data_IF_571410009073
#
_entry.id   IF_571410009073
#
_cell.length_a   1.000
_cell.length_b   1.000
_cell.length_c   1.000
_cell.angle_alpha   90.00
_cell.angle_beta   90.00
_cell.angle_gamma   90.00
#
_symmetry.space_group_name_H-M   'P 1'
#
loop_
_entity.id
_entity.type
_entity.pdbx_description
1 polymer ?
#
# COMPACT_ATOMS: atom_id res chain seq x y z
N UNK A 1 19.23 -0.75 -3.73
CA UNK A 1 18.80 -1.95 -3.74
C UNK A 1 18.25 -2.16 -2.07
N UNK A 2 16.64 -2.33 -2.12
CA UNK A 2 16.57 -2.53 -0.71
C UNK A 2 17.02 -3.98 -0.15
N UNK A 3 18.16 -4.00 1.07
CA UNK A 3 18.78 -4.95 1.71
C UNK A 3 18.11 -5.59 3.20
N UNK A 4 17.34 -6.12 3.00
CA UNK A 4 16.89 -6.76 4.74
C UNK A 4 15.68 -6.34 5.06
N UNK A 5 14.44 -7.28 4.51
CA UNK A 5 13.47 -7.02 4.75
C UNK A 5 14.04 -8.51 5.59
N UNK A 6 13.49 -8.78 7.03
CA UNK A 6 13.20 -9.88 7.63
C UNK A 6 11.89 -9.97 8.11
N UNK A 7 11.00 -9.88 7.19
CA UNK A 7 9.40 -10.27 7.32
C UNK A 7 8.94 -11.21 7.76
N UNK A 8 10.20 -12.42 7.84
CA UNK A 8 10.31 -13.45 9.10
C UNK A 8 9.68 -13.01 10.09
N UNK A 9 10.02 -11.76 10.57
CA UNK A 9 9.51 -11.34 11.80
C UNK A 9 8.23 -10.63 12.21
N UNK A 10 7.15 -10.57 11.12
CA UNK A 10 6.12 -10.18 11.38
C UNK A 10 5.18 -11.00 12.37
N UNK A 11 6.09 -11.29 13.53
CA UNK A 11 5.77 -12.53 14.80
C UNK A 11 4.32 -12.56 15.16
N UNK A 12 3.67 -13.57 14.03
CA UNK A 12 2.56 -14.21 14.67
C UNK A 12 2.68 -15.22 15.49
N UNK A 13 3.07 -15.49 15.81
CA UNK A 13 3.50 -16.55 17.25
C UNK A 13 3.61 -15.86 18.34
N UNK A 14 3.22 -14.59 18.85
CA UNK A 14 2.98 -14.03 20.50
C UNK A 14 1.99 -12.86 19.97
N UNK A 15 0.75 -13.38 19.30
CA UNK A 15 -0.59 -11.85 19.34
C UNK A 15 -0.94 -11.67 20.60
N UNK A 16 -1.36 -10.59 21.92
CA UNK A 16 -2.06 -10.36 22.98
C UNK A 16 -3.32 -10.71 22.67
N UNK A 17 -4.31 -11.71 23.65
CA UNK A 17 -5.62 -11.95 23.47
C UNK A 17 -6.22 -10.54 22.98
N UNK A 18 -6.21 -9.43 23.11
CA UNK A 18 -7.13 -8.53 22.53
C UNK A 18 -6.31 -7.88 20.74
N UNK A 19 -5.42 -8.59 20.58
CA UNK A 19 -5.02 -8.78 19.23
C UNK A 19 -5.92 -9.40 18.40
N UNK A 20 -6.27 -10.76 19.14
CA UNK A 20 -7.10 -11.72 18.69
C UNK A 20 -8.35 -11.78 18.38
N UNK A 21 -8.99 -11.12 19.31
CA UNK A 21 -10.08 -10.31 19.63
C UNK A 21 -10.37 -9.29 18.63
N UNK A 22 -9.69 -8.42 18.33
CA UNK A 22 -10.03 -7.25 17.62
C UNK A 22 -9.58 -7.99 16.35
N UNK A 23 -9.13 -8.86 15.79
CA UNK A 23 -8.86 -9.03 14.66
C UNK A 23 -7.74 -8.45 13.61
N UNK A 24 -6.78 -7.26 14.24
CA UNK A 24 -6.70 -6.26 13.88
C UNK A 24 -5.42 -6.14 14.52
N UNK A 25 -4.42 -6.30 13.85
CA UNK A 25 -2.98 -5.60 14.18
C UNK A 25 -2.48 -4.21 13.76
N UNK A 26 -2.30 -3.11 14.37
CA UNK A 26 -1.48 -1.90 14.14
C UNK A 26 -0.12 -2.13 13.98
N UNK A 27 0.74 -1.95 12.43
CA UNK A 27 1.94 -2.18 12.78
C UNK A 27 2.71 -0.73 11.88
N UNK A 28 3.86 -0.04 12.88
CA UNK A 28 4.33 0.82 12.88
C UNK A 28 5.51 0.74 12.12
N UNK A 29 5.35 1.28 10.79
CA UNK A 29 6.97 1.41 9.58
C UNK A 29 8.01 2.65 10.25
N UNK A 30 9.12 2.82 10.40
CA UNK A 30 10.33 3.39 10.12
C UNK A 30 11.34 3.50 8.99
N UNK A 31 11.84 4.32 8.54
CA UNK A 31 12.23 4.26 7.19
C UNK A 31 13.81 5.19 7.72
N UNK A 32 15.12 4.39 7.91
CA UNK A 32 16.01 5.16 7.07
C UNK A 32 16.54 4.90 5.95
N UNK A 33 17.48 5.76 5.37
CA UNK A 33 18.17 6.12 4.90
C UNK A 33 19.37 6.21 4.56
N UNK A 34 19.84 4.94 3.47
CA UNK A 34 21.56 4.67 3.57
C UNK A 34 22.05 4.81 2.24
N UNK A 35 22.25 6.25 2.10
CA UNK A 35 22.79 6.50 0.44
C UNK A 35 21.99 6.57 -0.42
N UNK A 36 21.54 5.33 -0.99
CA UNK A 36 20.75 4.86 -2.13
C UNK A 36 19.69 3.50 -1.59
N UNK A 37 19.46 3.41 -0.51
CA UNK A 37 18.84 2.25 -0.05
C UNK A 37 18.10 2.63 1.30
N UNK A 38 16.48 2.28 0.96
CA UNK A 38 16.21 2.80 1.46
C UNK A 38 15.52 1.56 2.84
N UNK A 39 16.30 1.70 3.83
CA UNK A 39 16.10 0.56 5.00
C UNK A 39 14.52 0.77 5.76
N UNK A 40 13.92 -0.38 5.56
CA UNK A 40 12.13 -0.12 6.41
C UNK A 40 12.38 -1.13 7.63
N UNK A 41 11.91 -0.66 8.61
CA UNK A 41 11.95 -1.49 10.05
C UNK A 41 10.53 -1.45 10.29
N UNK A 42 9.88 -2.30 10.79
CA UNK A 42 8.48 -2.04 11.17
C UNK A 42 8.18 -3.53 12.76
N UNK A 43 7.23 -2.52 13.71
CA UNK A 43 6.79 -3.11 14.79
C UNK A 43 5.47 -3.41 15.37
N UNK A 44 5.06 -4.19 15.70
CA UNK A 44 3.66 -4.01 15.91
C UNK A 44 2.91 -3.44 16.99
N UNK A 45 2.43 -2.15 17.29
CA UNK A 45 2.15 -1.08 18.08
C UNK A 45 0.86 -1.38 18.32
N UNK A 46 0.20 -1.10 20.01
CA UNK A 46 -1.33 -1.17 20.43
C UNK A 46 -1.88 -0.08 19.42
N UNK A 47 -3.06 0.20 19.89
CA UNK A 47 -3.54 1.39 19.44
C UNK A 47 -3.25 3.28 20.29
N UNK A 48 -3.36 2.67 21.68
CA UNK A 48 -3.35 3.16 23.04
C UNK A 48 -1.77 3.86 22.72
N UNK A 49 -0.58 2.82 22.11
CA UNK A 49 0.72 3.40 22.25
C UNK A 49 1.30 3.88 20.72
N UNK A 50 0.10 4.10 20.12
CA UNK A 50 0.54 4.93 18.86
C UNK A 50 0.56 6.40 18.87
N UNK A 51 1.78 6.58 18.44
CA UNK A 51 3.08 7.83 18.09
C UNK A 51 2.29 8.82 17.31
N UNK A 52 1.38 9.89 17.77
CA UNK A 52 1.31 10.60 16.21
C UNK A 52 2.22 11.42 15.69
N UNK A 53 1.94 11.38 13.71
CA UNK A 53 2.86 11.53 13.01
C UNK A 53 3.49 9.80 12.26
N UNK A 54 2.99 8.47 13.46
CA UNK A 54 4.31 8.00 13.11
C UNK A 54 3.37 7.07 11.46
N UNK A 55 4.24 6.28 10.70
CA UNK A 55 3.74 5.71 9.73
C UNK A 55 2.78 4.09 10.38
N UNK A 56 1.66 3.84 10.20
CA UNK A 56 0.61 2.65 10.78
C UNK A 56 0.16 2.37 9.65
N UNK A 57 -0.02 1.02 9.70
CA UNK A 57 -1.09 0.23 8.96
C UNK A 57 -1.72 -0.43 9.44
N UNK A 58 -2.77 -1.19 8.87
CA UNK A 58 -3.53 -2.15 9.70
C UNK A 58 -3.28 -3.93 9.32
N UNK A 59 -2.52 -4.71 9.95
CA UNK A 59 -2.76 -5.96 9.69
C UNK A 59 -4.02 -6.81 9.93
N UNK A 60 -4.58 -7.28 8.95
CA UNK A 60 -6.10 -7.54 9.44
C UNK A 60 -5.61 -9.07 9.34
N UNK A 61 -6.32 -9.63 10.10
CA UNK A 61 -6.74 -10.99 9.83
C UNK A 61 -8.08 -11.42 9.51
N UNK A 62 -7.75 -12.80 8.27
CA UNK A 62 -9.13 -13.23 7.59
C UNK A 62 -9.77 -14.55 8.19
N UNK A 63 -10.51 -15.03 8.48
CA UNK A 63 -10.82 -16.32 9.22
C UNK A 63 -10.93 -17.35 8.62
N UNK A 64 -11.93 -16.66 7.43
CA UNK A 64 -12.17 -17.45 6.54
C UNK A 64 -10.85 -18.22 5.20
N UNK A 65 -10.04 -17.63 5.26
CA UNK A 65 -9.11 -17.59 4.80
C UNK A 65 -7.89 -17.93 5.22
N UNK A 66 -7.89 -18.22 6.88
CA UNK A 66 -6.90 -18.31 7.66
C UNK A 66 -5.75 -17.50 7.28
N UNK A 67 -5.65 -16.19 6.85
CA UNK A 67 -4.27 -14.97 6.20
C UNK A 67 -4.40 -14.01 6.65
N UNK A 68 -3.55 -12.89 6.63
CA UNK A 68 -3.38 -11.70 6.87
C UNK A 68 -3.54 -10.95 5.96
N UNK A 69 -4.38 -9.86 5.91
CA UNK A 69 -4.49 -9.07 5.00
C UNK A 69 -4.23 -7.74 4.81
N UNK A 70 -3.73 -6.90 4.28
CA UNK A 70 -3.30 -5.18 4.07
C UNK A 70 -4.60 -4.73 3.43
N UNK A 71 -5.18 -3.61 3.57
CA UNK A 71 -6.17 -3.05 2.77
C UNK A 71 -5.29 -1.70 1.42
N UNK A 72 -5.62 -1.88 0.16
CA UNK A 72 -5.10 -0.99 -0.90
C UNK A 72 -4.96 0.71 -0.18
N UNK A 73 -5.68 1.08 0.46
CA UNK A 73 -5.51 2.36 1.02
C UNK A 73 -3.90 2.57 2.07
N UNK A 74 -4.30 1.55 2.73
CA UNK A 74 -3.33 1.14 3.57
C UNK A 74 -1.60 1.45 2.95
N UNK A 75 -1.38 0.34 2.16
CA UNK A 75 -0.69 0.21 0.98
C UNK A 75 0.15 1.55 0.37
N UNK A 76 -0.81 2.12 -0.38
CA UNK A 76 -1.03 3.35 -1.02
C UNK A 76 0.01 4.48 -0.10
N UNK A 77 -0.94 4.67 1.25
CA UNK A 77 -0.32 5.14 2.50
C UNK A 77 1.09 5.03 2.84
N UNK A 78 1.54 3.52 3.18
CA UNK A 78 3.02 3.19 3.48
C UNK A 78 3.73 3.55 2.04
N UNK A 79 3.39 3.73 1.31
CA UNK A 79 4.24 3.97 0.27
C UNK A 79 4.82 5.48 0.34
N UNK A 80 3.39 6.23 0.08
CA UNK A 80 3.84 7.47 0.54
C UNK A 80 4.78 8.18 1.20
N UNK A 81 4.37 7.28 2.67
CA UNK A 81 5.37 7.54 3.96
C UNK A 81 6.66 7.41 3.63
N UNK A 82 7.01 6.29 3.14
CA UNK A 82 8.36 5.58 2.86
C UNK A 82 9.04 6.49 1.94
N UNK A 83 8.84 6.94 0.71
CA UNK A 83 8.96 7.75 -0.14
C UNK A 83 9.47 9.27 0.51
N UNK A 84 8.37 9.68 1.78
CA UNK A 84 8.27 10.97 1.93
C UNK A 84 7.70 12.28 0.76
N UNK A 85 7.13 11.47 -0.01
CA UNK A 85 6.26 12.40 -0.72
C UNK A 85 4.94 11.60 -0.58
N UNK A 86 3.81 12.89 -0.92
CA UNK A 86 2.84 12.81 -1.60
C UNK A 86 2.16 12.56 -2.54
N UNK A 87 1.67 11.16 -3.12
CA UNK A 87 1.58 11.11 -4.63
C UNK A 87 0.24 11.80 -5.23
N UNK A 88 0.38 12.60 -5.99
CA UNK A 88 -0.73 13.13 -6.81
C UNK A 88 -1.35 11.57 -7.27
N UNK A 89 -2.98 12.75 -7.66
CA UNK A 89 -3.76 10.83 -7.91
C UNK A 89 -3.73 10.63 -9.52
N UNK A 90 -2.86 10.97 -9.88
CA UNK A 90 -2.74 9.98 -11.41
C UNK A 90 -1.37 9.08 -10.44
N UNK A 91 -0.41 9.54 -10.03
CA UNK A 91 0.55 8.53 -9.60
C UNK A 91 -0.02 7.33 -8.35
N UNK A 92 -0.95 8.32 -7.61
CA UNK A 92 -2.15 6.61 -7.32
C UNK A 92 -2.70 5.88 -8.30
N UNK A 93 -3.18 6.55 -9.51
CA UNK A 93 -3.60 5.47 -10.45
C UNK A 93 -2.44 4.63 -10.80
N UNK A 94 -1.07 4.85 -11.16
CA UNK A 94 -0.17 3.84 -11.50
C UNK A 94 -0.20 3.12 -10.26
N UNK A 95 0.53 3.23 -9.35
CA UNK A 95 0.42 2.53 -8.35
C UNK A 95 -0.40 1.36 -7.90
N UNK A 96 -1.93 2.07 -8.20
CA UNK A 96 -3.39 0.89 -7.98
C UNK A 96 -2.85 -0.16 -9.47
N UNK A 97 -2.47 0.23 -10.12
CA UNK A 97 -2.18 -0.75 -11.87
C UNK A 97 -1.19 -1.52 -11.70
N UNK A 98 -0.47 -1.30 -10.87
CA UNK A 98 1.00 -2.13 -10.21
C UNK A 98 0.41 -3.19 -9.41
N UNK A 99 -0.27 -2.43 -8.29
CA UNK A 99 -0.82 -3.26 -7.00
C UNK A 99 -1.83 -4.44 -7.58
N UNK A 100 -2.56 -4.31 -8.96
CA UNK A 100 -3.58 -4.76 -9.62
C UNK A 100 -3.23 -6.48 -10.39
N UNK A 101 -2.09 -5.85 -10.39
CA UNK A 101 -0.76 -7.02 -11.00
C UNK A 101 -0.45 -8.09 -9.95
N UNK A 102 -0.73 -7.67 -8.63
CA UNK A 102 -0.48 -8.81 -7.87
C UNK A 102 -1.74 -9.54 -7.33
N UNK A 103 -2.53 -9.40 -8.06
CA UNK A 103 -4.13 -9.96 -8.05
C UNK A 103 -4.55 -10.07 -6.53
N UNK A 104 -5.10 -9.03 -6.13
CA UNK A 104 -5.91 -8.46 -4.86
C UNK A 104 -6.97 -9.05 -4.71
N UNK A 105 -7.67 -9.54 -3.52
CA UNK A 105 -8.87 -9.93 -3.47
C UNK A 105 -9.55 -8.66 -3.56
N UNK A 106 -10.99 -8.55 -4.19
CA UNK A 106 -11.89 -7.59 -4.27
C UNK A 106 -13.21 -7.98 -3.06
N UNK A 107 -13.18 -7.43 -1.75
CA UNK A 107 -13.86 -7.49 -0.78
C UNK A 107 -15.31 -6.67 -0.95
N UNK A 108 -16.21 -7.13 -0.65
CA UNK A 108 -17.48 -6.32 -0.99
C UNK A 108 -18.58 -6.47 0.10
N UNK A 109 -19.74 -5.85 0.66
CA UNK A 109 -20.86 -6.04 0.98
C UNK A 109 -21.62 -6.96 0.59
N UNK A 110 -21.52 -7.20 -1.32
CA UNK A 110 -22.63 -7.96 -1.35
C UNK A 110 -22.18 -9.64 -1.51
N UNK A 111 -21.05 -9.88 -1.46
CA UNK A 111 -20.26 -11.03 -1.16
C UNK A 111 -20.58 -11.37 -0.20
N UNK A 112 -21.44 -12.29 -0.06
CA UNK A 112 -21.54 -13.61 1.16
C UNK A 112 -20.12 -13.76 2.24
N UNK A 113 -19.19 -14.46 1.25
CA UNK A 113 -17.92 -14.81 1.90
C UNK A 113 -16.84 -13.85 2.50
N UNK A 114 -17.19 -12.53 2.22
CA UNK A 114 -16.23 -11.08 2.46
C UNK A 114 -17.10 -10.28 3.61
N UNK A 115 -18.23 -10.37 3.29
CA UNK A 115 -19.72 -9.63 3.99
C UNK A 115 -18.87 -9.20 5.27
N UNK A 116 -18.64 -9.97 6.44
CA UNK A 116 -18.35 -9.84 7.49
C UNK A 116 -16.99 -9.26 7.43
N UNK A 117 -16.30 -9.94 6.71
CA UNK A 117 -14.90 -9.17 6.82
C UNK A 117 -14.73 -7.43 6.29
N UNK A 118 -15.38 -7.05 5.23
CA UNK A 118 -15.65 -5.77 5.12
C UNK A 118 -16.07 -4.62 6.22
N UNK A 119 -17.08 -5.78 6.66
CA UNK A 119 -17.69 -4.50 8.20
C UNK A 119 -16.72 -4.98 9.27
N UNK A 120 -16.15 -6.06 9.25
CA UNK A 120 -15.07 -5.80 10.39
C UNK A 120 -14.17 -4.60 10.18
N UNK A 121 -13.82 -4.44 8.72
CA UNK A 121 -12.67 -3.06 7.98
C UNK A 121 -13.44 -2.05 8.64
N UNK A 122 -14.63 -2.14 8.12
CA UNK A 122 -15.86 -0.53 8.13
C UNK A 122 -15.88 -0.10 10.12
N UNK A 123 -15.38 -1.47 10.40
CA UNK A 123 -15.80 -1.23 12.00
C UNK A 123 -14.80 -0.85 12.48
N UNK A 124 -13.45 -0.35 12.20
CA UNK A 124 -12.42 0.25 12.83
C UNK A 124 -12.75 1.49 12.81
N UNK A 125 -11.83 2.21 14.40
CA UNK A 125 -12.06 3.56 14.32
C UNK A 125 -10.85 4.43 13.23
N UNK A 126 -11.17 5.68 13.61
CA UNK A 126 -10.57 6.93 12.42
C UNK A 126 -9.35 6.81 12.24
N UNK A 127 -9.11 7.35 11.26
CA UNK A 127 -9.89 8.39 10.41
C UNK A 127 -10.39 7.32 9.45
N UNK A 128 -11.48 7.61 9.76
CA UNK A 128 -12.90 7.13 8.63
C UNK A 128 -12.24 7.49 7.47
N UNK A 129 -11.96 6.52 6.25
CA UNK A 129 -11.96 7.21 5.18
C UNK A 129 -13.42 7.32 4.77
N UNK A 130 -13.51 9.03 4.45
CA UNK A 130 -14.00 9.84 4.42
C UNK A 130 -14.58 9.35 2.50
N UNK A 131 -15.68 8.35 2.43
CA UNK A 131 -16.35 7.76 1.28
C UNK A 131 -15.54 7.07 0.11
N UNK A 132 -16.15 6.02 1.15
CA UNK A 132 -15.74 4.60 0.43
C UNK A 132 -17.22 3.44 1.10
N UNK A 133 -17.89 3.78 0.23
CA UNK A 133 -19.35 2.97 0.01
C UNK A 133 -18.90 1.89 -1.46
N UNK A 134 -17.53 1.66 -1.49
CA UNK A 134 -17.35 0.45 -2.69
C UNK A 134 -16.58 -0.56 -2.27
N UNK A 135 -16.19 -1.28 -3.48
CA UNK A 135 -15.31 -2.47 -3.06
C UNK A 135 -14.12 -1.90 -2.80
N UNK A 136 -13.27 -2.41 -1.85
CA UNK A 136 -12.31 -2.88 -0.91
C UNK A 136 -11.14 -4.25 -1.48
N UNK A 137 -10.32 -3.48 -1.99
CA UNK A 137 -9.24 -4.12 -2.33
C UNK A 137 -8.58 -4.57 -1.21
N UNK A 138 -8.10 -5.95 -0.94
CA UNK A 138 -6.99 -6.19 -0.24
C UNK A 138 -6.20 -7.39 -0.57
N UNK A 139 -5.07 -7.18 -0.15
CA UNK A 139 -3.39 -7.93 -0.49
C UNK A 139 -3.26 -8.93 0.63
N UNK A 140 -2.73 -9.99 0.51
CA UNK A 140 -2.13 -11.31 1.21
C UNK A 140 -1.23 -10.24 2.08
N UNK A 141 -0.78 -9.99 3.31
CA UNK A 141 -0.23 -9.50 3.78
C UNK A 141 1.59 -10.03 3.16
N UNK A 142 1.71 -11.12 2.90
CA UNK A 142 3.30 -11.28 2.34
C UNK A 142 3.85 -11.12 0.69
N UNK A 143 2.57 -10.76 0.29
CA UNK A 143 2.58 -9.60 -1.19
C UNK A 143 3.23 -7.96 -0.52
N UNK A 144 2.90 -7.89 0.00
CA UNK A 144 3.47 -6.14 0.94
C UNK A 144 5.13 -6.11 0.10
N UNK A 145 6.32 -6.99 0.55
CA UNK A 145 7.47 -6.65 0.27
C UNK A 145 7.37 -6.85 -1.28
N UNK A 146 7.52 -7.87 -1.76
CA UNK A 146 7.55 -7.76 -3.42
C UNK A 146 6.85 -6.22 -3.64
N UNK A 147 5.44 -6.05 -3.44
CA UNK A 147 4.96 -4.58 -4.11
C UNK A 147 5.77 -3.72 -3.73
N UNK A 148 6.14 -3.27 -2.21
CA UNK A 148 7.23 -1.80 -2.00
C UNK A 148 8.59 -2.11 -2.50
N UNK A 149 9.15 -3.29 -2.58
CA UNK A 149 10.13 -3.39 -3.55
C UNK A 149 9.91 -3.13 -5.32
N UNK A 150 8.99 -3.32 -5.79
CA UNK A 150 9.01 -3.29 -6.89
C UNK A 150 8.13 -1.87 -7.39
N UNK A 151 7.49 -1.20 -6.49
CA UNK A 151 7.13 0.16 -6.58
C UNK A 151 8.48 1.48 -6.44
N UNK A 152 8.55 0.91 -4.88
CA UNK A 152 10.22 2.12 -4.20
C UNK A 152 11.11 1.75 -5.82
N UNK A 153 11.40 0.57 -5.83
CA UNK A 153 12.26 0.33 -6.93
C UNK A 153 12.22 1.61 -8.22
N UNK A 154 11.27 1.42 -8.69
CA UNK A 154 10.81 2.36 -9.61
C UNK A 154 11.46 3.99 -9.27
N UNK A 155 10.98 4.41 -8.13
CA UNK A 155 11.22 5.74 -7.03
C UNK A 155 12.60 5.78 -7.47
N UNK A 156 13.69 4.66 -6.64
CA UNK A 156 15.15 5.18 -6.60
C UNK A 156 15.90 5.13 -7.97
N UNK A 157 15.51 4.25 -8.78
CA UNK A 157 16.37 4.54 -10.02
C UNK A 157 15.75 6.04 -10.89
N UNK A 158 14.43 6.44 -10.79
CA UNK A 158 14.08 7.77 -11.05
C UNK A 158 14.49 9.30 -10.52
N UNK A 159 14.89 9.12 -8.86
CA UNK A 159 15.14 10.03 -8.30
C UNK A 159 16.71 10.19 -8.00
N UNK A 160 17.14 8.94 -8.28
CA UNK A 160 18.71 8.98 -7.76
C UNK A 160 19.44 9.60 -8.90
N UNK A 161 19.57 10.35 -9.82
CA UNK A 161 19.44 11.36 -10.63
C UNK A 161 20.08 12.68 -10.92
N UNK A 162 19.03 13.63 -10.03
CA UNK A 162 18.57 15.22 -10.06
C UNK A 162 17.75 15.64 -8.71
N UNK A 163 18.86 15.84 -7.77
CA UNK A 163 17.94 17.07 -7.28
C UNK A 163 17.90 18.28 -8.13
N UNK A 164 16.09 18.42 -8.11
CA UNK A 164 15.97 19.26 -8.79
C UNK A 164 16.38 19.00 -10.42
N UNK A 165 14.95 18.45 -11.34
CA UNK A 165 14.61 18.99 -12.69
C UNK A 165 13.13 19.16 -12.82
N UNK A 166 12.41 20.07 -12.91
CA UNK A 166 11.00 20.24 -13.38
C UNK A 166 10.98 18.45 -14.56
N UNK A 167 9.91 17.66 -14.60
CA UNK A 167 9.53 16.85 -15.50
C UNK A 167 8.35 17.23 -16.48
N UNK A 168 8.70 18.36 -17.17
CA UNK A 168 7.81 18.35 -18.41
C UNK A 168 8.63 17.24 -19.40
N UNK A 169 7.80 16.58 -20.22
CA UNK A 169 8.19 15.67 -21.39
C UNK A 169 7.86 14.50 -21.49
N UNK A 170 5.94 14.35 -21.53
CA UNK A 170 5.86 13.14 -22.74
C UNK A 170 6.24 13.45 -23.68
N UNK A 171 6.61 12.21 -24.19
CA UNK A 171 6.45 11.81 -26.24
C UNK A 171 5.32 11.20 -26.22
N UNK A 172 3.92 12.10 -26.70
CA UNK A 172 2.99 11.39 -26.73
C UNK A 172 2.16 12.34 -28.28
N UNK A 173 2.59 11.63 -29.10
CA UNK A 173 1.57 11.53 -30.37
C UNK A 173 2.12 11.38 -31.48
N UNK A 174 2.11 10.47 -32.54
CA UNK A 174 1.17 10.05 -33.79
C UNK A 174 2.35 10.68 -34.87
N UNK A 175 2.03 9.48 -35.73
CA UNK A 175 1.38 10.45 -36.91
C UNK A 175 0.20 9.76 -37.99
N UNK A 176 -1.29 10.00 -37.85
CA UNK A 176 -2.22 9.33 -38.73
C UNK A 176 -2.27 10.57 -40.22
N UNK A 177 -1.49 9.93 -41.28
CA UNK A 177 -1.26 11.04 -42.40
C UNK A 177 -3.30 11.47 -42.57
N UNK A 178 -3.46 13.28 -42.76
CA UNK A 178 -4.58 13.90 -43.39
C UNK A 178 -4.73 13.05 -44.90
N UNK A 179 -5.88 12.95 -44.90
CA UNK A 179 -6.73 12.84 -46.10
C UNK A 179 -6.85 14.69 -47.07
N UNK A 180 -6.15 15.01 -47.75
CA UNK A 180 -6.77 16.07 -48.38
C UNK A 180 -7.27 15.83 -49.93
N UNK A 181 -8.50 16.32 -50.21
CA UNK A 181 -9.48 16.60 -51.25
C UNK A 181 -8.91 17.74 -52.06
N UNK A 182 -9.42 17.00 -53.84
CA UNK A 182 -9.50 17.92 -54.99
C UNK A 182 -8.36 18.57 -55.58
N UNK A 183 -8.15 18.58 -56.96
CA UNK A 183 -7.40 19.07 -57.80
C UNK A 183 -7.81 18.02 -58.68
#
# INVERSE_FOLDING_TARGET
MLTTFPISGCGCRRRSLEERECRRRLVQFWRRHESNNILCTFKAVAAADRVPNSIVVSCIFWEERRDFFITSVDCIHLLESLIAVRFTVEEKNRIRRNLEGFRPLTVSKCKAESADFFKLIMSFPNPKPRNIEKDVKVFPWRILPLALKKIIGKYTTSYGGTAGASMDSLPGSRPASGARVAG
#
